data_IF_189403108500
#
_entry.id   IF_189403108500
#
_cell.length_a   1.000
_cell.length_b   1.000
_cell.length_c   1.000
_cell.angle_alpha   90.00
_cell.angle_beta   90.00
_cell.angle_gamma   90.00
#
_symmetry.space_group_name_H-M   'P 1'
#
loop_
_entity.id
_entity.type
_entity.pdbx_description
1 polymer ?
#
# COMPACT_ATOMS: atom_id res chain seq x y z
N UNK A 1 6.28 65.82 -16.36
CA UNK A 1 5.63 64.48 -16.79
C UNK A 1 6.12 63.62 -17.02
N UNK A 2 6.57 62.40 -16.28
CA UNK A 2 5.46 61.87 -15.83
C UNK A 2 4.72 60.76 -16.44
N UNK A 3 5.85 59.72 -17.05
CA UNK A 3 4.77 58.20 -17.42
C UNK A 3 5.97 57.61 -17.67
N UNK A 4 7.00 57.28 -16.31
CA UNK A 4 7.71 56.24 -17.16
C UNK A 4 6.48 55.16 -16.30
N UNK A 5 6.31 54.01 -17.20
CA UNK A 5 5.41 52.79 -16.83
C UNK A 5 5.30 52.17 -17.88
N UNK A 6 6.64 51.06 -18.38
CA UNK A 6 7.10 50.27 -19.18
C UNK A 6 6.19 49.38 -18.58
N UNK A 7 5.20 49.13 -19.00
CA UNK A 7 4.14 48.13 -18.64
C UNK A 7 5.20 46.49 -18.91
N UNK A 8 5.69 46.44 -17.39
CA UNK A 8 6.72 45.23 -17.43
C UNK A 8 5.32 44.15 -18.15
N UNK A 9 5.72 43.25 -18.60
CA UNK A 9 5.40 42.06 -19.42
C UNK A 9 5.88 40.99 -18.72
N UNK A 10 4.97 41.27 -17.10
CA UNK A 10 3.90 39.88 -17.08
C UNK A 10 2.93 39.69 -17.17
N UNK A 11 2.99 39.35 -18.51
CA UNK A 11 1.53 38.48 -19.08
C UNK A 11 2.55 37.06 -19.23
N UNK A 12 3.05 36.65 -17.25
CA UNK A 12 3.67 35.30 -17.56
C UNK A 12 2.40 34.38 -17.74
N UNK A 13 2.83 33.85 -19.05
CA UNK A 13 2.05 32.84 -19.66
C UNK A 13 1.42 31.88 -18.52
N UNK A 14 -0.43 31.82 -18.81
CA UNK A 14 -0.89 31.05 -17.96
C UNK A 14 -0.78 29.80 -18.55
N UNK A 15 0.48 28.98 -18.14
CA UNK A 15 0.56 27.79 -18.56
C UNK A 15 0.26 26.82 -17.38
N UNK A 16 -1.37 26.82 -17.28
CA UNK A 16 -1.80 25.78 -16.64
C UNK A 16 -1.37 24.88 -17.11
N UNK A 17 0.32 24.21 -15.80
CA UNK A 17 0.63 22.59 -16.55
C UNK A 17 0.04 21.76 -15.95
N UNK A 18 -0.44 20.97 -16.33
CA UNK A 18 -0.78 19.81 -15.33
C UNK A 18 0.10 19.42 -14.59
N UNK A 19 -0.12 18.94 -12.97
CA UNK A 19 1.32 18.90 -12.70
C UNK A 19 1.48 17.81 -12.47
N UNK A 20 2.96 17.47 -12.69
CA UNK A 20 3.67 16.61 -13.16
C UNK A 20 3.45 15.09 -11.61
N UNK A 21 3.61 13.85 -11.67
CA UNK A 21 3.32 12.99 -10.48
C UNK A 21 4.83 13.63 -9.81
N UNK A 22 5.99 13.72 -10.78
CA UNK A 22 7.49 14.21 -10.28
C UNK A 22 7.46 15.35 -9.14
N UNK A 23 6.58 16.19 -9.52
CA UNK A 23 6.93 18.06 -8.88
C UNK A 23 5.81 17.63 -7.36
N UNK A 24 4.96 16.51 -7.65
CA UNK A 24 4.25 16.65 -6.22
C UNK A 24 4.64 15.43 -4.84
N UNK A 25 5.66 14.50 -5.78
CA UNK A 25 6.80 13.44 -4.97
C UNK A 25 7.57 14.03 -3.19
N UNK A 26 8.25 15.37 -4.16
CA UNK A 26 9.24 15.89 -3.07
C UNK A 26 8.72 16.75 -1.83
N UNK A 27 7.04 16.79 -2.14
CA UNK A 27 6.19 17.83 -1.07
C UNK A 27 5.86 16.22 -0.48
N UNK A 28 5.63 15.34 -1.00
CA UNK A 28 4.84 13.96 -0.15
C UNK A 28 5.81 13.56 0.84
N UNK A 29 6.90 13.26 0.42
CA UNK A 29 8.24 13.14 1.50
C UNK A 29 8.09 13.98 2.21
N UNK A 30 8.56 15.31 2.33
CA UNK A 30 8.24 15.89 3.39
C UNK A 30 7.27 15.52 4.20
N UNK A 31 6.15 16.28 3.83
CA UNK A 31 4.75 16.53 4.71
C UNK A 31 3.73 15.39 4.71
N UNK A 32 3.55 14.57 3.36
CA UNK A 32 3.06 13.95 3.23
C UNK A 32 1.67 13.78 2.87
N UNK A 33 1.15 15.35 2.11
CA UNK A 33 0.46 16.13 1.59
C UNK A 33 0.88 16.96 0.15
N UNK A 34 -0.01 17.01 -0.99
CA UNK A 34 -0.38 18.33 -1.83
C UNK A 34 -1.26 18.51 -1.81
N UNK A 35 -1.47 19.42 -1.91
CA UNK A 35 -2.50 20.39 -2.67
C UNK A 35 -2.07 21.73 -3.81
N UNK A 36 -2.94 21.14 -4.65
CA UNK A 36 -2.13 22.40 -5.75
C UNK A 36 -3.00 23.41 -5.56
N UNK A 37 -2.62 24.65 -6.03
CA UNK A 37 -3.14 25.83 -5.92
C UNK A 37 -3.98 26.56 -6.90
N UNK A 38 -5.39 26.30 -6.06
CA UNK A 38 -6.71 26.57 -6.46
C UNK A 38 -7.76 25.42 -6.62
N UNK A 39 -7.06 24.21 -5.60
CA UNK A 39 -7.59 23.45 -4.85
C UNK A 39 -8.96 23.54 -3.74
N UNK A 40 -10.23 23.28 -4.22
CA UNK A 40 -11.20 23.57 -3.01
C UNK A 40 -11.22 22.83 -1.79
N UNK A 41 -9.85 23.02 -1.08
CA UNK A 41 -9.37 22.60 0.58
C UNK A 41 -8.79 22.95 1.32
N UNK A 42 -9.01 23.10 2.27
CA UNK A 42 -7.35 23.32 3.38
C UNK A 42 -6.85 23.04 3.68
N UNK A 43 -5.31 23.19 3.43
CA UNK A 43 -4.07 22.43 3.66
C UNK A 43 -4.08 21.79 5.48
N UNK A 44 -4.25 22.14 6.39
CA UNK A 44 -5.25 22.15 7.53
C UNK A 44 -5.81 20.90 7.27
N UNK A 45 -6.80 20.92 6.81
CA UNK A 45 -7.37 19.30 6.69
C UNK A 45 -6.97 18.37 6.84
N UNK A 46 -6.18 18.56 5.26
CA UNK A 46 -5.62 17.55 4.44
C UNK A 46 -4.50 17.05 5.63
N UNK A 47 -3.99 17.81 6.27
CA UNK A 47 -2.90 17.69 6.95
C UNK A 47 -3.29 16.90 8.64
N UNK A 48 -4.02 17.25 8.63
CA UNK A 48 -4.97 16.24 9.68
C UNK A 48 -5.26 15.30 9.84
N UNK A 49 -6.40 14.84 8.46
CA UNK A 49 -6.30 13.40 7.93
C UNK A 49 -5.25 12.59 7.82
N UNK A 50 -3.54 13.16 6.84
CA UNK A 50 -2.91 12.41 6.97
C UNK A 50 -2.51 12.03 8.50
N UNK A 51 -1.76 12.68 9.02
CA UNK A 51 -2.19 12.73 10.52
C UNK A 51 -2.49 11.59 11.18
N UNK A 52 -3.86 11.74 11.02
CA UNK A 52 -4.93 10.89 11.88
C UNK A 52 -4.11 9.17 11.11
N UNK A 53 -4.33 8.86 9.89
CA UNK A 53 -3.60 7.71 9.06
C UNK A 53 -2.57 7.35 9.33
N UNK A 54 -1.67 8.04 9.90
CA UNK A 54 -0.52 8.04 10.75
C UNK A 54 -0.24 7.37 12.20
N UNK A 55 -1.67 8.17 12.73
CA UNK A 55 -1.85 7.72 13.89
C UNK A 55 -1.92 6.17 14.25
N UNK A 56 -3.18 5.78 12.88
CA UNK A 56 -3.64 4.39 12.38
C UNK A 56 -2.29 3.38 12.69
N UNK A 57 -0.93 4.03 11.96
CA UNK A 57 -0.12 3.09 11.79
C UNK A 57 0.26 3.19 10.27
N UNK A 58 -0.24 3.54 9.90
CA UNK A 58 -0.30 3.75 7.93
C UNK A 58 0.47 4.92 7.39
N UNK A 59 1.37 4.75 6.25
CA UNK A 59 2.10 5.61 5.45
C UNK A 59 0.94 6.39 4.18
N UNK A 60 -0.05 7.21 4.62
CA UNK A 60 -1.14 7.73 3.90
C UNK A 60 -0.35 9.32 3.60
N UNK A 61 -0.57 9.09 1.50
CA UNK A 61 -0.25 10.35 1.16
C UNK A 61 -1.53 10.81 0.79
N UNK A 62 -1.82 12.04 0.84
CA UNK A 62 -3.01 12.85 0.20
C UNK A 62 -2.47 13.83 -1.05
N UNK A 63 -3.16 13.99 -2.38
CA UNK A 63 -3.08 14.85 -3.42
C UNK A 63 -4.59 15.64 -3.65
N UNK A 64 -4.40 16.70 -3.44
CA UNK A 64 -5.88 16.75 -4.11
C UNK A 64 -5.30 18.53 -4.99
N UNK A 65 -6.21 18.16 -6.42
CA UNK A 65 -5.77 18.64 -7.78
C UNK A 65 -7.01 19.33 -7.86
N UNK A 66 -6.37 20.52 -8.30
CA UNK A 66 -7.36 21.81 -8.58
C UNK A 66 -7.99 21.59 -10.33
N UNK A 67 -6.44 20.98 -11.29
CA UNK A 67 -7.11 20.35 -12.54
C UNK A 67 -6.95 18.63 -12.46
N UNK A 68 -7.77 18.34 -13.26
CA UNK A 68 -7.96 16.66 -13.44
C UNK A 68 -6.73 16.35 -13.89
N UNK A 69 -5.45 15.30 -13.62
CA UNK A 69 -4.83 14.66 -14.46
C UNK A 69 -4.75 13.88 -15.66
N UNK A 70 -3.74 13.63 -16.35
CA UNK A 70 -3.75 13.15 -17.67
C UNK A 70 -3.92 11.48 -17.16
N UNK A 71 -5.25 10.70 -17.32
CA UNK A 71 -5.30 9.59 -17.30
C UNK A 71 -6.28 9.38 -16.36
N UNK A 72 -6.64 10.36 -14.88
CA UNK A 72 -7.41 9.90 -13.90
C UNK A 72 -6.65 9.66 -12.98
N UNK A 73 -7.39 10.12 -11.59
CA UNK A 73 -6.68 10.05 -10.56
C UNK A 73 -6.33 9.13 -10.29
N UNK A 74 -6.75 7.96 -10.55
CA UNK A 74 -6.31 6.47 -10.26
C UNK A 74 -4.67 5.91 -10.67
N UNK A 75 -4.48 6.61 -12.10
CA UNK A 75 -3.54 6.76 -12.77
C UNK A 75 -2.03 7.62 -12.56
N UNK A 76 -2.81 9.05 -12.01
CA UNK A 76 -1.88 9.91 -11.11
C UNK A 76 -1.13 9.21 -10.02
N UNK A 77 -2.25 8.60 -9.05
CA UNK A 77 -2.01 7.75 -7.66
C UNK A 77 -1.01 6.84 -8.41
N UNK A 78 -1.23 5.91 -8.99
CA UNK A 78 -0.18 4.56 -9.46
C UNK A 78 1.26 5.33 -9.81
N UNK A 79 1.65 6.52 -11.01
CA UNK A 79 2.60 7.38 -11.18
C UNK A 79 3.49 7.82 -9.86
N UNK A 80 2.76 8.24 -8.70
CA UNK A 80 2.78 9.02 -7.71
C UNK A 80 3.90 8.26 -7.08
N UNK A 81 2.93 6.74 -6.79
CA UNK A 81 3.36 5.58 -5.51
C UNK A 81 4.59 5.09 -6.01
N UNK A 82 4.38 4.53 -7.46
CA UNK A 82 5.67 3.88 -8.13
C UNK A 82 7.36 4.51 -8.06
N UNK A 83 7.03 6.31 -7.52
CA UNK A 83 8.11 6.71 -7.49
C UNK A 83 8.20 6.76 -5.72
N UNK A 84 7.63 7.17 -4.73
CA UNK A 84 7.47 6.75 -3.76
C UNK A 84 8.04 5.73 -3.19
N UNK A 85 7.68 4.51 -4.03
CA UNK A 85 8.20 3.23 -3.96
C UNK A 85 7.56 2.28 -2.55
N UNK A 86 6.29 2.95 -1.46
CA UNK A 86 5.89 2.44 -0.76
C UNK A 86 4.65 3.49 -0.07
N UNK A 87 3.58 2.82 0.32
CA UNK A 87 2.55 3.44 1.07
C UNK A 87 1.35 3.54 0.34
N UNK A 88 0.66 4.15 0.53
CA UNK A 88 -0.65 4.39 0.02
C UNK A 88 -0.88 5.76 -0.60
N UNK A 89 -1.08 6.19 -1.65
CA UNK A 89 -1.66 7.52 -2.33
C UNK A 89 -3.06 7.53 -2.30
N UNK A 90 -3.67 8.74 -2.38
CA UNK A 90 -5.09 9.10 -2.46
C UNK A 90 -5.02 10.30 -2.77
N UNK A 91 -5.63 10.16 -4.48
CA UNK A 91 -5.73 11.60 -5.37
C UNK A 91 -7.30 12.10 -4.94
N UNK A 92 -7.66 13.07 -4.99
CA UNK A 92 -8.93 13.99 -5.43
C UNK A 92 -8.91 15.02 -6.61
N UNK A 93 -9.31 14.88 -7.40
CA UNK A 93 -9.49 15.60 -8.75
C UNK A 93 -10.41 15.74 -8.69
N UNK A 94 -11.01 17.53 -10.11
CA UNK A 94 -12.05 17.51 -9.64
C UNK A 94 -13.29 16.74 -10.59
N UNK A 95 -12.70 16.20 -11.46
CA UNK A 95 -13.67 14.73 -12.04
C UNK A 95 -13.56 13.57 -11.70
N UNK A 96 -12.48 12.96 -10.99
CA UNK A 96 -12.23 11.71 -10.79
C UNK A 96 -11.57 11.53 -9.39
N UNK A 97 -11.72 10.49 -8.42
CA UNK A 97 -11.06 10.35 -7.37
C UNK A 97 -10.73 8.89 -7.15
N UNK A 98 -9.32 8.71 -6.97
CA UNK A 98 -8.39 7.28 -6.71
C UNK A 98 -7.76 7.08 -5.48
N UNK A 99 -7.26 5.87 -5.72
CA UNK A 99 -5.64 5.34 -5.02
C UNK A 99 -5.04 4.85 -5.19
N UNK A 100 -3.93 4.29 -4.79
CA UNK A 100 -2.87 3.05 -5.03
C UNK A 100 -2.15 2.59 -4.06
N UNK A 101 -1.62 1.71 -3.63
CA UNK A 101 -1.27 1.00 -2.52
C UNK A 101 -0.67 0.18 -2.64
N UNK A 102 0.71 0.24 -1.96
CA UNK A 102 1.65 -1.27 -2.22
C UNK A 102 2.46 -1.65 -0.30
N UNK A 103 0.86 -0.67 0.84
CA UNK A 103 1.05 -1.03 1.63
C UNK A 103 0.00 -2.41 2.19
N UNK A 104 0.60 -3.07 2.98
CA UNK A 104 -0.39 -4.28 3.84
C UNK A 104 -1.01 -4.02 4.93
N UNK A 105 -1.01 -2.35 5.58
CA UNK A 105 -1.91 -2.32 6.30
C UNK A 105 -3.08 -2.15 6.03
N UNK A 106 -3.46 -2.04 5.27
CA UNK A 106 -5.25 -1.80 4.45
C UNK A 106 -5.48 -2.82 3.32
N UNK A 107 -6.26 -3.57 3.33
CA UNK A 107 -6.56 -4.26 2.45
C UNK A 107 -7.01 -3.39 0.83
N UNK A 108 -7.02 -4.01 -0.38
CA UNK A 108 -7.35 -3.57 -1.40
C UNK A 108 -9.27 -3.01 -0.77
N UNK A 109 -10.16 -4.44 -0.57
CA UNK A 109 -11.47 -4.01 -0.11
C UNK A 109 -11.67 -2.65 1.50
N UNK A 110 -10.59 -2.59 2.25
CA UNK A 110 -11.00 -1.57 2.38
C UNK A 110 -10.62 -0.65 2.20
N UNK A 111 -9.44 0.37 1.18
CA UNK A 111 -9.32 1.26 0.61
C UNK A 111 -10.43 1.36 -0.73
N UNK A 112 -11.10 0.25 -1.52
CA UNK A 112 -12.28 0.39 -1.86
C UNK A 112 -13.26 0.81 -1.65
N UNK A 113 -13.90 0.35 -0.34
CA UNK A 113 -14.68 0.77 0.83
C UNK A 113 -14.27 2.52 1.83
N UNK A 114 -13.52 2.76 1.87
CA UNK A 114 -13.03 3.75 2.18
C UNK A 114 -13.39 4.99 0.80
N UNK A 115 -12.87 4.54 -0.38
CA UNK A 115 -13.07 5.62 -1.71
C UNK A 115 -14.57 5.22 -1.79
N UNK A 116 -15.62 4.38 -1.68
CA UNK A 116 -17.09 4.92 -1.85
C UNK A 116 -17.49 5.38 -0.77
N UNK A 117 -17.16 5.62 0.36
CA UNK A 117 -16.94 6.54 1.54
C UNK A 117 -16.91 7.80 1.15
N UNK A 118 -16.13 7.94 0.56
CA UNK A 118 -15.24 9.24 0.05
C UNK A 118 -16.45 10.33 -1.30
N UNK A 119 -16.57 9.14 -2.11
CA UNK A 119 -17.38 9.40 -3.45
C UNK A 119 -18.91 9.94 -2.70
N UNK A 120 -19.36 9.82 -1.09
CA UNK A 120 -20.40 10.36 -0.92
C UNK A 120 -20.58 11.59 -0.37
N UNK A 121 -18.90 12.25 -0.15
CA UNK A 121 -18.78 14.02 -0.42
C UNK A 121 -19.49 14.35 -1.12
N UNK A 122 -19.71 15.91 -0.94
CA UNK A 122 -19.90 16.70 -2.08
C UNK A 122 -19.02 18.12 -2.10
N UNK A 123 -18.18 17.83 -1.57
CA UNK A 123 -16.38 18.70 -1.34
C UNK A 123 -15.23 17.60 -1.19
N UNK A 124 -13.82 18.67 -1.70
CA UNK A 124 -12.82 17.60 -1.76
C UNK A 124 -12.70 17.47 -0.10
N UNK A 125 -12.63 18.38 0.66
CA UNK A 125 -12.50 18.15 1.96
C UNK A 125 -14.09 16.89 2.46
N UNK A 126 -14.74 16.92 2.32
CA UNK A 126 -15.67 15.43 2.42
C UNK A 126 -15.10 14.40 2.03
N UNK A 127 -14.86 14.08 0.62
CA UNK A 127 -13.61 13.55 0.24
C UNK A 127 -12.55 12.73 1.02
N UNK A 128 -11.73 13.85 0.91
CA UNK A 128 -10.53 13.54 1.97
C UNK A 128 -11.52 12.76 3.27
N UNK A 129 -12.14 13.38 4.35
CA UNK A 129 -12.42 13.23 5.62
C UNK A 129 -12.96 12.04 5.79
N UNK A 130 -13.84 11.60 4.47
CA UNK A 130 -14.53 10.53 4.45
C UNK A 130 -13.59 9.12 4.00
N UNK A 131 -13.02 9.37 3.43
CA UNK A 131 -12.01 8.26 2.89
C UNK A 131 -11.10 7.81 4.25
N UNK A 132 -10.59 8.87 4.52
CA UNK A 132 -9.71 8.80 5.95
C UNK A 132 -10.54 7.89 6.93
N UNK A 133 -11.05 8.75 7.34
CA UNK A 133 -12.46 8.55 8.54
C UNK A 133 -12.91 6.56 8.55
N UNK A 134 -13.24 6.54 6.86
CA UNK A 134 -13.79 4.77 6.62
C UNK A 134 -12.20 4.06 7.02
N UNK A 135 -11.18 4.47 6.50
CA UNK A 135 -10.15 3.65 7.14
C UNK A 135 -9.37 3.55 8.31
N UNK A 136 -9.99 4.86 9.39
CA UNK A 136 -9.42 4.91 10.82
C UNK A 136 -10.79 4.38 11.44
N UNK A 137 -12.11 3.94 11.10
CA UNK A 137 -12.93 3.79 12.00
C UNK A 137 -13.54 4.89 12.94
N UNK A 138 -13.47 6.43 12.17
CA UNK A 138 -13.68 7.31 12.63
C UNK A 138 -15.37 7.81 12.52
N UNK A 139 -16.30 7.65 12.65
CA UNK A 139 -17.55 8.34 11.60
C UNK A 139 -17.38 9.49 11.38
N UNK A 140 -17.32 10.09 10.47
CA UNK A 140 -17.63 11.68 9.92
C UNK A 140 -18.83 11.87 9.93
N UNK A 141 -19.50 12.31 10.98
CA UNK A 141 -20.66 12.65 11.97
C UNK A 141 -21.32 13.00 12.95
N UNK A 142 -20.26 12.79 13.95
CA UNK A 142 -20.59 12.69 15.58
C UNK A 142 -20.74 14.20 15.51
N UNK A 143 -21.42 14.51 15.23
CA UNK A 143 -21.73 16.09 15.96
C UNK A 143 -20.87 16.56 17.70
N UNK A 144 -20.60 17.45 18.47
CA UNK A 144 -19.97 17.13 19.46
C UNK A 144 -21.21 16.79 20.43
N UNK A 145 -21.80 16.45 21.28
CA UNK A 145 -22.30 16.48 22.33
C UNK A 145 -21.26 17.20 23.48
N UNK A 146 -21.58 18.35 23.73
CA UNK A 146 -21.05 19.23 24.65
C UNK A 146 -20.23 18.58 26.05
N UNK A 147 -19.28 18.83 26.21
CA UNK A 147 -18.93 18.74 27.78
C UNK A 147 -19.77 18.39 28.93
N UNK A 148 -19.65 16.98 28.96
CA UNK A 148 -20.11 16.49 30.20
C UNK A 148 -19.28 15.24 30.40
N UNK A 149 -18.90 15.11 31.84
CA UNK A 149 -18.04 14.40 32.16
C UNK A 149 -18.21 12.88 32.28
N UNK A 150 -17.50 11.97 32.16
CA UNK A 150 -17.93 10.06 31.85
C UNK A 150 -16.58 9.48 31.23
N UNK A 151 -15.38 9.69 31.57
CA UNK A 151 -14.34 9.21 31.15
C UNK A 151 -13.91 7.42 31.55
N UNK A 152 -15.01 6.93 31.78
CA UNK A 152 -14.84 5.16 32.10
C UNK A 152 -15.27 4.52 31.09
N UNK A 153 -16.65 4.72 30.33
CA UNK A 153 -17.25 3.56 29.79
C UNK A 153 -16.66 4.08 28.07
N UNK A 154 -15.91 4.85 27.45
CA UNK A 154 -15.44 4.41 26.38
C UNK A 154 -14.18 3.85 26.62
N UNK A 155 -13.22 3.60 27.37
CA UNK A 155 -11.87 2.79 27.49
C UNK A 155 -12.26 1.56 27.41
N UNK A 156 -13.63 0.96 28.24
CA UNK A 156 -14.17 0.27 28.28
C UNK A 156 -14.32 -0.69 27.65
N UNK A 157 -15.73 -0.13 25.75
CA UNK A 157 -15.91 -0.29 24.51
C UNK A 157 -14.70 -0.44 24.04
N UNK A 158 -13.48 0.69 24.31
CA UNK A 158 -12.13 0.51 23.00
C UNK A 158 -11.62 -0.94 23.38
N UNK A 159 -11.31 -1.61 24.97
CA UNK A 159 -10.58 -2.67 25.04
C UNK A 159 -11.43 -3.97 24.70
N UNK A 160 -13.28 -3.86 24.48
CA UNK A 160 -13.71 -4.93 24.37
C UNK A 160 -13.88 -5.07 22.84
N UNK A 161 -13.82 -3.85 21.97
CA UNK A 161 -13.58 -4.27 20.47
C UNK A 161 -12.08 -4.25 20.14
N UNK A 162 -11.03 -4.04 20.60
CA UNK A 162 -9.94 -4.26 20.03
C UNK A 162 -9.82 -5.54 21.01
N UNK A 163 -9.92 -6.44 22.11
CA UNK A 163 -9.95 -7.34 22.18
C UNK A 163 -10.84 -8.28 21.83
N UNK A 164 -12.27 -8.42 21.24
CA UNK A 164 -12.53 -9.00 20.18
C UNK A 164 -12.01 -8.97 19.02
N UNK A 165 -11.45 -8.26 18.06
CA UNK A 165 -10.59 -8.46 16.89
C UNK A 165 -9.39 -8.69 16.92
N UNK A 166 -8.81 -8.00 18.31
CA UNK A 166 -7.20 -9.18 18.31
C UNK A 166 -7.37 -10.60 18.74
N UNK A 167 -8.78 -10.98 19.30
CA UNK A 167 -8.85 -12.66 19.65
C UNK A 167 -9.39 -13.07 18.29
N UNK A 168 -9.97 -12.63 17.27
CA UNK A 168 -10.30 -12.93 15.97
C UNK A 168 -9.34 -12.81 15.01
N UNK A 169 -8.05 -12.34 15.20
CA UNK A 169 -6.88 -12.17 14.10
C UNK A 169 -5.58 -13.20 15.45
N UNK A 170 -5.86 -13.88 16.51
CA UNK A 170 -5.22 -14.94 16.97
C UNK A 170 -5.35 -16.31 17.00
N UNK A 171 -7.41 -16.13 17.16
CA UNK A 171 -7.72 -17.50 16.33
C UNK A 171 -7.35 -18.03 15.25
N UNK A 172 -7.42 -16.56 14.21
CA UNK A 172 -7.50 -17.10 12.58
C UNK A 172 -5.79 -17.36 12.20
N UNK A 173 -4.83 -16.89 13.03
CA UNK A 173 -3.23 -17.26 13.21
C UNK A 173 -3.10 -19.15 13.74
N UNK A 174 -4.15 -19.31 14.82
CA UNK A 174 -3.54 -20.45 15.65
C UNK A 174 -4.45 -21.35 14.55
N UNK A 175 -5.68 -21.53 13.95
CA UNK A 175 -6.01 -22.10 13.06
C UNK A 175 -4.80 -22.08 11.45
N UNK A 176 -4.43 -21.33 10.95
CA UNK A 176 -3.54 -20.91 10.14
C UNK A 176 -2.17 -22.13 10.69
N UNK A 177 -2.13 -21.94 12.07
CA UNK A 177 -0.23 -22.72 12.41
C UNK A 177 -0.96 -24.35 12.51
N UNK A 178 -2.20 -24.65 12.93
CA UNK A 178 -2.69 -26.37 12.71
C UNK A 178 -2.48 -26.15 11.02
N UNK A 179 -3.15 -25.74 10.01
CA UNK A 179 -2.95 -25.78 8.30
C UNK A 179 -2.16 -26.01 7.78
N UNK A 180 -0.44 -24.99 8.25
CA UNK A 180 0.53 -24.91 8.44
C UNK A 180 1.44 -26.59 8.51
N UNK A 181 1.08 -26.85 9.68
CA UNK A 181 1.85 -27.89 10.50
C UNK A 181 0.98 -29.39 9.88
N UNK A 182 -0.08 -29.45 9.27
CA UNK A 182 -0.16 -30.55 8.08
C UNK A 182 0.26 -30.50 6.77
N UNK A 183 0.47 -29.73 6.26
CA UNK A 183 1.30 -29.52 5.20
C UNK A 183 2.64 -29.78 4.88
N UNK A 184 3.35 -29.52 6.23
CA UNK A 184 4.43 -29.85 6.55
C UNK A 184 4.51 -31.11 6.77
N UNK A 185 3.47 -32.34 7.11
CA UNK A 185 3.21 -33.74 7.54
C UNK A 185 3.44 -34.55 6.34
N UNK A 186 2.39 -33.58 4.96
CA UNK A 186 2.09 -34.37 4.20
C UNK A 186 3.58 -34.24 2.61
N UNK A 187 4.46 -32.86 3.16
CA UNK A 187 5.37 -32.59 2.32
C UNK A 187 6.63 -33.78 3.04
N UNK A 188 6.85 -34.15 4.00
CA UNK A 188 7.95 -35.15 4.70
C UNK A 188 8.05 -36.41 4.01
N UNK A 189 6.52 -37.30 3.91
CA UNK A 189 6.18 -38.44 3.62
C UNK A 189 6.64 -38.41 2.09
N UNK A 190 6.39 -37.62 1.00
CA UNK A 190 6.83 -37.46 -0.39
C UNK A 190 7.96 -37.32 -0.88
N UNK A 191 8.82 -36.85 0.53
CA UNK A 191 10.10 -36.58 0.17
C UNK A 191 10.99 -37.84 0.64
N UNK A 192 10.61 -38.70 1.95
CA UNK A 192 10.92 -39.92 1.68
C UNK A 192 10.76 -41.06 1.12
N UNK A 193 9.73 -41.05 0.08
CA UNK A 193 9.13 -41.76 -0.69
C UNK A 193 10.81 -41.50 -1.64
N UNK A 194 10.88 -40.42 -2.23
CA UNK A 194 11.51 -40.06 -3.39
C UNK A 194 12.95 -40.25 -3.35
N UNK A 195 13.32 -40.35 -2.13
CA UNK A 195 15.17 -40.58 -1.06
C UNK A 195 14.84 -42.09 -0.95
N UNK A 196 14.34 -42.84 -1.00
CA UNK A 196 14.20 -44.28 -0.93
C UNK A 196 14.43 -45.15 -2.17
N UNK A 197 13.63 -44.29 -3.17
CA UNK A 197 13.63 -44.47 -5.03
C UNK A 197 15.52 -44.57 -5.51
N UNK A 198 15.60 -42.80 -5.16
CA UNK A 198 17.08 -42.34 -5.62
C UNK A 198 18.11 -43.20 -4.62
N UNK A 199 18.23 -43.93 -3.25
CA UNK A 199 19.21 -44.77 -3.06
C UNK A 199 19.10 -46.03 -3.57
N UNK A 200 18.13 -46.96 -4.06
CA UNK A 200 18.39 -48.04 -4.61
C UNK A 200 18.88 -47.99 -6.23
N UNK A 201 18.91 -46.94 -6.71
CA UNK A 201 19.68 -46.42 -8.17
C UNK A 201 21.11 -46.44 -7.83
N UNK A 202 21.97 -46.09 -6.79
CA UNK A 202 23.30 -46.20 -6.54
C UNK A 202 23.82 -47.47 -6.04
N UNK A 203 23.00 -48.30 -5.07
CA UNK A 203 23.86 -50.24 -4.84
C UNK A 203 23.92 -50.74 -6.48
N UNK A 204 23.74 -50.82 -7.31
CA UNK A 204 23.67 -51.37 -8.82
C UNK A 204 24.91 -51.10 -9.42
N UNK A 205 25.81 -50.59 -9.38
CA UNK A 205 27.57 -50.31 -9.58
C UNK A 205 28.24 -50.28 -8.80
N UNK A 206 28.71 -52.05 -8.63
CA UNK A 206 29.95 -52.66 -8.28
C UNK A 206 29.75 -53.85 -8.67
N UNK A 207 30.98 -54.44 -8.94
CA UNK A 207 32.59 -53.96 -9.87
C UNK A 207 32.85 -54.82 -10.58
N UNK A 208 32.36 -54.38 -11.90
CA UNK A 208 33.33 -55.37 -13.47
C UNK A 208 34.48 -54.20 -13.53
N UNK A 209 35.04 -54.17 -12.69
CA UNK A 209 36.55 -54.20 -12.94
C UNK A 209 37.71 -55.52 -12.07
N UNK A 210 37.98 -56.43 -12.44
CA UNK A 210 38.73 -57.15 -12.08
C UNK A 210 38.74 -58.53 -13.32
N UNK A 211 39.28 -58.32 -13.82
CA UNK A 211 39.86 -59.63 -14.49
C UNK A 211 39.98 -60.35 -15.85
N UNK A 212 40.36 -59.44 -17.00
CA UNK A 212 41.09 -59.99 -18.26
C UNK A 212 42.05 -59.38 -18.75
N UNK A 213 43.10 -60.03 -18.71
CA UNK A 213 44.36 -59.85 -19.37
C UNK A 213 44.23 -59.52 -21.35
N UNK A 214 44.25 -58.50 -21.90
CA UNK A 214 44.08 -59.16 -23.23
C UNK A 214 45.46 -58.14 -24.00
N UNK A 215 46.30 -58.97 -24.39
CA UNK A 215 48.25 -58.24 -24.65
C UNK A 215 47.76 -57.87 -26.12
N UNK A 216 46.93 -56.80 -26.88
CA UNK A 216 46.67 -56.51 -28.31
C UNK A 216 47.66 -55.07 -28.27
N UNK A 217 47.53 -54.03 -27.17
CA UNK A 217 47.93 -52.65 -27.07
C UNK A 217 49.17 -52.65 -27.64
N UNK A 218 50.32 -53.55 -28.43
CA UNK A 218 51.96 -53.22 -28.93
C UNK A 218 52.19 -53.16 -30.10
N UNK A 219 51.55 -52.91 -30.32
CA UNK A 219 51.69 -52.43 -31.82
C UNK A 219 51.52 -50.54 -32.71
N UNK A 220 50.97 -49.81 -31.65
CA UNK A 220 50.88 -48.34 -32.49
C UNK A 220 51.83 -47.33 -31.63
N UNK A 221 52.85 -47.55 -31.27
CA UNK A 221 54.18 -46.79 -31.15
C UNK A 221 55.41 -47.09 -31.53
N UNK A 222 55.18 -47.51 -32.45
CA UNK A 222 56.88 -47.21 -33.45
C UNK A 222 55.98 -46.09 -34.59
#
# INVERSE_FOLDING_TARGET
MRRISLVVALLGLLLLGAVAPADVVDELVDRGFYVEAGADVDEGVVADAVAEARFAGGRLHVVVLSSEPAGGATVFADAVLDRLGAGTVFVVAPETVGWASQDDLWTREQLDRALDAALRGSSDREVVEGFVAALTGRTVGEAEPVRGGGGGTLLVLFLVVVGVVGLLVWRSRAARRRAAAARLAEIKQDIAERVAAVSNDIVELDPEIAVADHPEARRHFE
#
